data_IF_926423801226
#
_entry.id   IF_926423801226
#
_cell.length_a   1.000
_cell.length_b   1.000
_cell.length_c   1.000
_cell.angle_alpha   90.00
_cell.angle_beta   90.00
_cell.angle_gamma   90.00
#
_symmetry.space_group_name_H-M   'P 1'
#
loop_
_entity.id
_entity.type
_entity.pdbx_description
1 polymer ?
#
# COMPACT_ATOMS: atom_id res chain seq x y z
N UNK A 1 37.62 -26.97 -15.53
CA UNK A 1 37.27 -27.48 -14.01
C UNK A 1 36.96 -26.78 -12.74
N UNK A 2 38.32 -26.14 -12.51
CA UNK A 2 38.18 -25.01 -11.11
C UNK A 2 36.84 -24.57 -11.40
N UNK A 3 36.59 -23.58 -12.87
CA UNK A 3 35.11 -23.09 -13.17
C UNK A 3 33.82 -23.36 -12.54
N UNK A 4 33.96 -24.84 -13.15
CA UNK A 4 32.62 -26.09 -12.78
C UNK A 4 32.58 -26.27 -11.30
N UNK A 5 33.86 -26.13 -10.90
CA UNK A 5 33.62 -26.42 -9.61
C UNK A 5 33.36 -24.97 -8.24
N UNK A 6 33.59 -24.16 -9.00
CA UNK A 6 33.19 -22.59 -8.21
C UNK A 6 31.54 -22.39 -8.25
N UNK A 7 31.53 -22.54 -9.95
CA UNK A 7 29.51 -22.58 -9.96
C UNK A 7 28.96 -23.47 -9.28
N UNK A 8 29.46 -25.21 -9.22
CA UNK A 8 28.16 -26.13 -8.13
C UNK A 8 28.62 -25.37 -6.70
N UNK A 9 29.61 -24.68 -6.25
CA UNK A 9 30.24 -24.06 -4.55
C UNK A 9 29.04 -23.10 -5.12
N UNK A 10 28.69 -22.06 -5.46
CA UNK A 10 28.16 -21.09 -5.74
C UNK A 10 26.18 -21.30 -5.49
N UNK A 11 26.54 -22.81 -6.04
CA UNK A 11 24.68 -22.59 -6.33
C UNK A 11 24.70 -23.68 -4.97
N UNK A 12 25.39 -24.12 -3.98
CA UNK A 12 24.76 -24.79 -2.98
C UNK A 12 24.67 -23.91 -1.95
N UNK A 13 25.54 -22.65 -1.78
CA UNK A 13 25.43 -21.49 -1.06
C UNK A 13 24.27 -21.10 -1.37
N UNK A 14 23.73 -20.76 -2.76
CA UNK A 14 22.33 -19.97 -2.87
C UNK A 14 21.15 -20.84 -2.47
N UNK A 15 21.36 -22.37 -2.55
CA UNK A 15 20.03 -22.97 -1.68
C UNK A 15 20.53 -23.15 -0.02
N UNK A 16 21.34 -22.71 0.55
CA UNK A 16 21.62 -22.36 1.43
C UNK A 16 20.79 -21.64 2.19
N UNK A 17 21.12 -20.39 1.11
CA UNK A 17 20.68 -19.55 1.68
C UNK A 17 18.89 -19.19 1.68
N UNK A 18 18.57 -20.02 0.91
CA UNK A 18 17.23 -20.22 0.32
C UNK A 18 16.62 -20.49 1.64
N UNK A 19 17.30 -21.49 2.64
CA UNK A 19 16.88 -22.62 3.88
C UNK A 19 16.46 -21.23 4.87
N UNK A 20 16.56 -20.05 4.49
CA UNK A 20 16.89 -19.32 5.63
C UNK A 20 15.73 -17.72 5.32
N UNK A 21 14.44 -17.65 5.27
CA UNK A 21 13.22 -16.56 5.15
C UNK A 21 13.62 -15.52 5.95
N UNK A 22 14.09 -14.39 5.46
CA UNK A 22 14.25 -13.34 6.44
C UNK A 22 13.30 -12.33 5.66
N UNK A 23 12.88 -11.63 6.72
CA UNK A 23 12.14 -10.40 6.46
C UNK A 23 12.62 -9.65 5.53
N UNK A 24 12.67 -8.96 4.48
CA UNK A 24 13.26 -7.78 3.76
C UNK A 24 13.34 -6.79 4.08
N UNK A 25 12.51 -6.02 5.33
CA UNK A 25 12.80 -4.68 5.77
C UNK A 25 11.75 -4.72 7.10
N UNK A 26 12.30 -3.95 7.86
CA UNK A 26 11.84 -3.44 9.13
C UNK A 26 9.48 -3.26 8.73
N UNK A 27 9.25 -4.38 9.65
CA UNK A 27 7.79 -4.52 9.10
C UNK A 27 7.17 -5.63 10.18
N UNK A 28 5.49 -4.80 11.02
CA UNK A 28 4.99 -5.85 11.52
C UNK A 28 4.08 -7.03 10.63
N UNK A 29 4.86 -7.87 11.42
CA UNK A 29 3.93 -9.54 10.66
C UNK A 29 2.93 -9.31 11.27
N UNK A 30 1.58 -9.48 9.79
CA UNK A 30 0.11 -9.61 10.02
C UNK A 30 -0.16 -10.93 9.97
N UNK A 31 0.03 -11.79 9.25
CA UNK A 31 -0.26 -13.36 9.32
C UNK A 31 1.36 -13.93 8.73
N UNK A 32 1.13 -15.03 9.72
CA UNK A 32 2.03 -16.08 9.49
C UNK A 32 0.93 -17.18 8.75
N UNK A 33 1.22 -17.87 7.55
CA UNK A 33 0.38 -18.26 6.87
C UNK A 33 1.50 -20.21 7.18
N UNK A 34 2.19 -20.26 7.65
CA UNK A 34 3.35 -21.74 8.13
C UNK A 34 3.00 -22.13 9.65
N UNK A 35 2.75 -23.17 10.09
CA UNK A 35 3.04 -23.64 11.12
C UNK A 35 4.78 -24.69 10.67
N UNK A 36 4.91 -24.92 11.89
CA UNK A 36 6.30 -25.78 12.28
C UNK A 36 5.92 -27.08 12.26
N UNK A 37 6.40 -28.07 11.06
CA UNK A 37 6.25 -29.55 10.66
C UNK A 37 5.22 -29.26 9.13
N UNK A 38 4.72 -28.02 8.60
CA UNK A 38 4.41 -27.76 7.29
C UNK A 38 5.48 -27.60 6.39
N UNK A 39 4.72 -28.43 5.22
CA UNK A 39 5.47 -28.83 3.99
C UNK A 39 5.40 -27.29 2.96
N UNK A 40 6.08 -26.58 2.71
CA UNK A 40 5.73 -25.19 1.74
C UNK A 40 6.02 -25.46 0.59
N UNK A 41 5.35 -25.69 -0.64
CA UNK A 41 5.34 -25.77 -2.17
C UNK A 41 6.08 -24.43 -2.17
N UNK A 42 6.70 -24.06 -3.26
CA UNK A 42 7.29 -23.02 -4.10
C UNK A 42 6.24 -22.27 -4.20
N UNK A 43 6.32 -21.07 -4.21
CA UNK A 43 5.90 -19.61 -4.61
C UNK A 43 4.28 -19.70 -3.82
N UNK A 44 4.35 -20.55 -2.65
CA UNK A 44 3.64 -20.44 -1.41
C UNK A 44 3.82 -19.02 -0.22
N UNK A 45 2.69 -18.51 -0.36
CA UNK A 45 2.89 -17.60 0.49
C UNK A 45 3.27 -18.01 2.26
N UNK A 46 4.53 -17.55 2.77
CA UNK A 46 4.60 -17.83 4.48
C UNK A 46 4.34 -17.04 5.16
N UNK A 47 4.22 -15.90 4.90
CA UNK A 47 3.50 -14.73 5.93
C UNK A 47 3.40 -13.12 5.28
N UNK A 48 2.31 -12.47 5.57
CA UNK A 48 2.15 -11.35 4.86
C UNK A 48 2.57 -10.28 5.66
N UNK A 49 3.60 -9.37 5.95
CA UNK A 49 4.12 -8.22 6.18
C UNK A 49 3.46 -6.97 5.99
N UNK A 50 3.78 -6.29 7.14
CA UNK A 50 3.08 -4.62 6.78
C UNK A 50 3.96 -3.66 7.20
N UNK A 51 4.69 -3.03 5.66
CA UNK A 51 5.88 -1.96 6.18
C UNK A 51 5.17 -0.61 7.22
N UNK A 52 5.80 -0.36 8.16
CA UNK A 52 5.50 0.58 9.39
C UNK A 52 5.97 1.76 8.98
N UNK A 53 6.85 2.30 7.96
CA UNK A 53 7.65 3.78 7.51
C UNK A 53 6.65 4.17 6.38
N UNK A 54 5.68 3.97 5.57
CA UNK A 54 5.15 3.84 4.29
C UNK A 54 3.85 4.17 4.79
N UNK A 55 2.78 4.80 5.32
CA UNK A 55 1.44 4.97 5.38
C UNK A 55 1.03 6.02 4.62
N UNK A 56 0.04 5.27 3.68
CA UNK A 56 -0.85 5.98 2.88
C UNK A 56 -2.25 5.79 2.92
N UNK A 57 -2.89 6.87 1.76
CA UNK A 57 -4.33 6.64 1.65
C UNK A 57 -4.62 6.83 0.44
N UNK A 58 -5.08 6.33 -0.27
CA UNK A 58 -5.71 6.36 -1.66
C UNK A 58 -7.45 6.68 -1.40
N UNK A 59 -7.89 8.07 -2.58
CA UNK A 59 -8.79 8.29 -2.80
C UNK A 59 -8.56 8.52 -4.05
N UNK A 60 -10.17 8.38 -4.61
CA UNK A 60 -10.42 8.65 -5.97
C UNK A 60 -11.32 9.91 -6.06
N UNK A 61 -10.82 10.80 -6.50
CA UNK A 61 -10.94 11.55 -6.81
C UNK A 61 -11.85 12.28 -8.67
N UNK A 62 -12.82 13.16 -8.66
CA UNK A 62 -13.35 13.08 -10.20
C UNK A 62 -12.43 13.73 -11.02
N UNK A 63 -12.32 13.53 -12.55
CA UNK A 63 -11.61 14.30 -13.30
C UNK A 63 -11.46 15.84 -13.46
N UNK A 64 -12.93 16.37 -12.91
CA UNK A 64 -12.76 17.94 -12.58
C UNK A 64 -11.72 18.28 -11.91
N UNK A 65 -11.75 17.47 -10.38
CA UNK A 65 -10.95 18.07 -10.07
C UNK A 65 -9.11 18.21 -10.05
N UNK A 66 -8.84 17.03 -11.22
CA UNK A 66 -7.71 16.89 -11.30
C UNK A 66 -6.78 18.29 -11.47
N UNK A 67 -7.46 19.10 -12.15
CA UNK A 67 -6.55 20.17 -11.83
C UNK A 67 -6.48 21.33 -11.27
N UNK A 68 -7.21 20.97 -10.07
CA UNK A 68 -7.40 21.75 -8.43
C UNK A 68 -6.17 21.13 -7.52
N UNK A 69 -5.85 20.00 -7.80
CA UNK A 69 -5.22 19.18 -7.21
C UNK A 69 -3.89 19.14 -7.72
N UNK A 70 -2.67 19.41 -6.85
CA UNK A 70 -1.46 19.20 -7.24
C UNK A 70 -0.13 17.94 -6.71
N UNK A 71 0.92 18.14 -7.38
CA UNK A 71 1.69 16.84 -6.63
C UNK A 71 2.17 17.54 -5.43
N UNK A 72 2.20 17.07 -4.30
CA UNK A 72 3.17 17.84 -2.99
C UNK A 72 2.10 18.69 -2.29
N UNK A 73 0.69 18.68 -2.51
CA UNK A 73 -0.04 19.37 -1.66
C UNK A 73 -0.37 18.92 -1.01
N UNK A 74 -0.41 20.11 0.17
CA UNK A 74 -0.81 19.34 1.82
C UNK A 74 -2.53 19.91 1.98
N UNK A 75 -3.30 18.89 2.39
CA UNK A 75 -4.01 18.24 2.81
C UNK A 75 -4.57 17.72 4.22
N UNK A 76 -5.54 17.26 4.16
CA UNK A 76 -5.96 17.13 5.07
C UNK A 76 -6.93 15.97 5.25
N UNK A 77 -6.63 14.69 6.42
CA UNK A 77 -7.07 13.50 6.31
C UNK A 77 -7.80 13.24 8.20
N UNK A 78 -8.85 12.63 7.47
CA UNK A 78 -9.47 12.62 8.67
C UNK A 78 -9.83 11.07 8.73
N UNK A 79 -10.06 10.27 9.68
CA UNK A 79 -9.90 8.72 9.96
C UNK A 79 -11.40 8.44 10.78
N UNK A 80 -12.33 7.77 10.35
CA UNK A 80 -13.87 7.29 11.43
C UNK A 80 -13.21 6.99 12.56
N UNK A 81 -12.09 6.07 12.93
CA UNK A 81 -11.93 5.97 14.08
C UNK A 81 -11.49 7.19 15.00
N UNK A 82 -10.88 8.23 14.57
CA UNK A 82 -10.24 8.93 15.34
C UNK A 82 -11.24 10.12 14.88
N UNK A 83 -12.57 10.64 15.71
CA UNK A 83 -13.50 11.53 15.56
C UNK A 83 -12.95 12.66 15.76
N UNK A 84 -12.98 14.15 15.39
CA UNK A 84 -12.15 15.33 15.70
C UNK A 84 -10.94 15.44 15.41
N UNK A 85 -10.43 14.40 14.93
CA UNK A 85 -8.19 14.57 14.85
C UNK A 85 -7.89 14.37 12.64
N UNK A 86 -7.80 15.81 12.71
CA UNK A 86 -7.22 16.01 11.25
C UNK A 86 -5.52 15.70 11.52
N UNK A 87 -4.97 14.60 10.29
CA UNK A 87 -4.21 14.35 10.12
C UNK A 87 -3.45 15.05 8.97
N UNK A 88 -2.37 15.49 8.79
CA UNK A 88 -1.80 16.20 7.97
C UNK A 88 -1.35 14.86 6.85
N UNK A 89 -1.73 15.14 5.49
CA UNK A 89 -1.31 14.69 4.42
C UNK A 89 -0.68 15.67 3.38
N UNK A 90 0.25 14.70 2.77
CA UNK A 90 0.64 15.27 1.43
C UNK A 90 0.32 14.67 0.21
N UNK A 91 -0.08 14.85 -0.88
CA UNK A 91 -0.54 14.38 -2.15
C UNK A 91 1.04 13.84 -2.96
N UNK A 92 1.02 12.81 -2.82
CA UNK A 92 2.32 12.07 -3.38
C UNK A 92 2.29 11.53 -4.82
N UNK A 93 1.33 10.68 -5.21
CA UNK A 93 0.71 10.64 -6.60
C UNK A 93 -0.48 10.71 -6.96
N UNK A 94 -0.52 11.01 -8.48
CA UNK A 94 -1.87 10.97 -9.14
C UNK A 94 -1.75 10.53 -10.22
N UNK A 95 -2.70 9.14 -10.16
CA UNK A 95 -2.72 8.12 -11.50
C UNK A 95 -3.20 9.00 -12.82
N UNK A 96 -2.35 8.64 -13.98
CA UNK A 96 -2.49 9.09 -15.09
C UNK A 96 -3.86 8.26 -15.85
N UNK A 97 -3.99 7.32 -15.48
CA UNK A 97 -5.36 6.36 -16.05
C UNK A 97 -6.41 6.14 -15.29
N UNK A 98 -7.39 7.27 -15.57
CA UNK A 98 -8.43 6.81 -14.82
C UNK A 98 -9.09 5.70 -14.91
N UNK A 99 -9.83 4.99 -13.86
CA UNK A 99 -10.17 4.12 -12.99
C UNK A 99 -11.38 4.05 -13.03
N UNK A 100 -12.51 2.66 -13.19
CA UNK A 100 -13.40 2.50 -13.55
C UNK A 100 -14.04 2.28 -11.34
N UNK A 101 -15.00 3.39 -11.15
CA UNK A 101 -15.10 2.67 -9.62
C UNK A 101 -15.06 1.44 -9.14
N UNK A 102 -14.56 0.91 -8.63
CA UNK A 102 -15.01 -1.04 -8.63
C UNK A 102 -15.95 -0.54 -7.00
N UNK A 103 -17.69 -0.50 -7.63
CA UNK A 103 -18.25 -1.62 -6.42
C UNK A 103 -19.33 0.08 -5.51
N UNK A 104 -19.97 0.60 -5.54
CA UNK A 104 -21.51 0.50 -4.67
C UNK A 104 -22.00 2.08 -5.44
N UNK A 105 -22.82 1.84 -6.57
CA UNK A 105 -23.51 2.83 -6.70
C UNK A 105 -25.13 2.36 -7.20
N UNK A 106 -26.30 2.66 -5.86
CA UNK A 106 -27.46 2.36 -5.87
C UNK A 106 -28.11 2.80 -6.80
N UNK A 107 -27.91 4.08 -7.78
CA UNK A 107 -27.95 4.69 -8.53
C UNK A 107 -27.79 4.20 -9.83
N UNK A 108 -28.84 4.46 -11.44
CA UNK A 108 -28.54 3.95 -12.02
C UNK A 108 -27.93 5.69 -13.14
N UNK A 109 -27.61 6.73 -12.63
CA UNK A 109 -26.93 7.52 -13.47
C UNK A 109 -25.55 7.70 -12.84
N UNK A 110 -24.98 7.14 -12.31
CA UNK A 110 -23.70 7.30 -11.39
C UNK A 110 -22.68 6.20 -11.94
N UNK A 111 -23.11 5.30 -12.98
CA UNK A 111 -22.65 3.98 -13.20
C UNK A 111 -20.97 4.12 -14.15
N UNK A 112 -21.26 5.68 -14.91
CA UNK A 112 -20.17 5.66 -15.74
C UNK A 112 -19.16 7.31 -15.17
N UNK A 113 -18.84 7.69 -13.96
CA UNK A 113 -17.76 8.27 -14.24
C UNK A 113 -16.10 8.34 -13.95
N UNK A 114 -15.79 8.77 -14.65
CA UNK A 114 -14.10 8.95 -14.65
C UNK A 114 -13.50 9.23 -13.28
N UNK A 115 -12.96 8.26 -12.38
CA UNK A 115 -12.33 8.39 -11.30
C UNK A 115 -10.74 7.96 -11.53
N UNK A 116 -10.03 9.12 -10.89
CA UNK A 116 -8.71 9.11 -11.32
C UNK A 116 -8.47 9.24 -9.42
N UNK A 117 -7.48 8.35 -9.28
CA UNK A 117 -6.52 7.65 -8.00
C UNK A 117 -5.81 8.26 -7.62
N UNK A 118 -5.92 8.93 -6.39
CA UNK A 118 -4.71 9.84 -5.95
C UNK A 118 -3.98 9.44 -4.22
N UNK A 119 -3.08 9.05 -4.20
CA UNK A 119 -2.01 9.00 -3.24
C UNK A 119 -2.07 9.68 -2.26
N UNK A 120 -2.28 10.06 -1.33
CA UNK A 120 -1.85 10.83 -0.06
C UNK A 120 -1.05 10.03 0.93
N UNK A 121 0.22 10.77 1.35
CA UNK A 121 1.24 9.84 1.85
C UNK A 121 0.90 10.63 3.61
N UNK A 122 0.76 9.84 4.23
CA UNK A 122 0.94 10.69 6.00
C UNK A 122 1.69 10.38 6.43
N UNK A 123 2.41 11.16 7.48
CA UNK A 123 2.99 11.02 8.92
C UNK A 123 3.13 9.46 9.23
N UNK A 124 4.58 9.07 9.27
CA UNK A 124 3.80 7.63 9.67
C UNK A 124 4.42 7.43 11.58
N UNK A 125 4.64 8.69 11.90
CA UNK A 125 4.83 8.68 13.74
C UNK A 125 3.98 8.53 14.46
N UNK A 126 2.69 8.42 13.71
CA UNK A 126 1.31 8.22 14.51
C UNK A 126 0.93 6.44 14.45
N UNK A 127 1.04 6.08 15.50
CA UNK A 127 0.87 4.39 15.90
C UNK A 127 -0.57 3.74 15.98
N UNK A 128 -1.58 5.13 15.88
CA UNK A 128 -2.72 5.13 15.86
C UNK A 128 -3.33 4.57 14.62
N UNK A 129 -2.79 4.93 13.71
CA UNK A 129 -2.74 5.15 11.85
C UNK A 129 -2.37 3.56 11.92
N UNK A 130 -3.86 3.08 11.04
CA UNK A 130 -3.41 1.20 10.43
C UNK A 130 -3.54 1.07 8.93
N UNK A 131 -3.22 0.48 8.20
CA UNK A 131 -3.54 -0.18 7.26
C UNK A 131 -5.32 -0.86 7.25
N UNK A 132 -5.69 -0.36 6.37
CA UNK A 132 -7.26 -0.74 6.12
C UNK A 132 -8.44 0.28 7.08
N UNK A 133 -8.01 1.22 7.60
CA UNK A 133 -8.84 2.32 8.11
C UNK A 133 -9.78 3.34 7.25
N UNK A 134 -11.09 3.51 6.99
CA UNK A 134 -11.12 4.37 6.17
C UNK A 134 -11.00 5.70 6.44
N UNK A 135 -10.92 6.48 5.50
CA UNK A 135 -10.48 7.97 5.94
C UNK A 135 -11.29 9.09 4.79
N UNK A 136 -10.95 9.77 5.26
CA UNK A 136 -11.83 10.86 4.36
C UNK A 136 -11.24 12.14 4.31
N UNK A 137 -10.75 12.32 3.04
CA UNK A 137 -9.06 13.37 2.53
C UNK A 137 -9.80 14.91 2.10
N UNK A 138 -9.58 15.94 2.75
CA UNK A 138 -9.66 17.50 2.13
C UNK A 138 -8.66 17.90 1.95
N UNK A 139 -9.52 18.45 0.00
CA UNK A 139 -8.51 19.13 -0.44
C UNK A 139 -8.73 20.73 -0.73
N UNK A 140 -8.05 21.67 -0.04
CA UNK A 140 -7.70 23.11 -0.09
C UNK A 140 -8.62 23.85 -0.93
N UNK A 141 -8.31 22.85 -2.25
CA UNK A 141 -8.17 24.02 -3.43
C UNK A 141 -9.99 23.67 -3.93
N UNK A 142 -10.47 22.65 -3.35
CA UNK A 142 -11.73 21.79 -4.12
C UNK A 142 -12.85 22.44 -2.87
N UNK A 143 -13.95 22.99 -3.53
CA UNK A 143 -15.21 23.36 -3.08
C UNK A 143 -16.62 22.18 -3.22
#
# INVERSE_FOLDING_TARGET
>A
RVAMSRAQLADIDAQLAEMQVVAPADSILEVLSVKVGDVLPANREAATLILTGHLWVRVYVPESWLGLIKLGEHVRVRVDSFPGKDFDGVVEQINRQAEFTPRNVQTVADRIKQVFGVKIRLPSDDDRLRAGMAADVYFPNVK
#
